data_IF_637730169672
#
_entry.id   IF_637730169672
#
_cell.length_a   1.000
_cell.length_b   1.000
_cell.length_c   1.000
_cell.angle_alpha   90.00
_cell.angle_beta   90.00
_cell.angle_gamma   90.00
#
_symmetry.space_group_name_H-M   'P 1'
#
loop_
_entity.id
_entity.type
_entity.pdbx_description
1 polymer ?
#
# COMPACT_ATOMS: atom_id res chain seq x y z
N UNK A 1 -2.07 1.47 -25.27
CA UNK A 1 -0.93 1.87 -24.31
C UNK A 1 -0.76 1.16 -23.48
N UNK A 2 0.63 1.22 -23.85
CA UNK A 2 1.59 -0.32 -22.98
C UNK A 2 1.47 0.01 -21.34
N UNK A 3 1.22 -1.13 -21.08
CA UNK A 3 1.24 -1.26 -19.24
C UNK A 3 2.65 -1.12 -19.47
N UNK A 4 3.33 -0.34 -18.61
CA UNK A 4 4.50 -0.08 -18.07
C UNK A 4 4.99 -0.66 -17.16
N UNK A 5 5.67 -2.33 -17.59
CA UNK A 5 6.03 -3.29 -16.33
C UNK A 5 7.36 -2.57 -15.86
N UNK A 6 6.66 -2.33 -14.47
CA UNK A 6 7.95 -1.33 -13.90
C UNK A 6 8.48 -2.76 -12.95
N UNK A 7 9.40 -3.59 -13.71
CA UNK A 7 9.99 -4.27 -13.01
C UNK A 7 10.66 -4.17 -11.81
N UNK A 8 10.42 -4.68 -10.83
CA UNK A 8 11.12 -4.77 -9.40
C UNK A 8 12.38 -5.26 -9.95
N UNK A 9 13.34 -4.18 -10.07
CA UNK A 9 14.92 -5.12 -10.26
C UNK A 9 15.27 -5.66 -8.94
N UNK A 10 16.14 -6.90 -9.73
CA UNK A 10 16.38 -7.71 -8.58
C UNK A 10 17.49 -7.41 -7.54
N UNK A 11 17.25 -6.55 -7.10
CA UNK A 11 18.57 -5.89 -5.78
C UNK A 11 17.80 -5.78 -4.72
N UNK A 12 19.11 -6.48 -3.66
CA UNK A 12 18.79 -6.76 -2.16
C UNK A 12 17.75 -6.09 -1.63
N UNK A 13 17.39 -6.69 -0.11
CA UNK A 13 17.56 -5.54 0.60
C UNK A 13 17.71 -4.61 1.17
N UNK A 14 16.56 -3.45 1.24
CA UNK A 14 17.16 -1.85 1.61
C UNK A 14 17.12 -2.02 3.35
N UNK A 15 17.96 -0.93 3.72
CA UNK A 15 17.88 -0.78 5.11
C UNK A 15 17.36 0.73 5.15
N UNK A 16 16.68 1.13 6.01
CA UNK A 16 16.16 2.61 5.87
C UNK A 16 16.06 3.19 7.15
N UNK A 17 16.50 4.14 7.77
CA UNK A 17 16.32 4.71 9.01
C UNK A 17 15.18 6.19 8.61
N UNK A 18 14.30 5.26 9.63
CA UNK A 18 13.35 6.59 10.15
C UNK A 18 13.44 7.81 11.02
N UNK A 19 13.76 9.17 10.75
CA UNK A 19 14.05 10.33 11.16
C UNK A 19 12.92 10.65 12.14
N UNK A 20 11.97 10.51 11.17
CA UNK A 20 10.40 11.35 11.96
C UNK A 20 9.17 10.56 10.76
N UNK A 21 8.07 10.71 12.03
CA UNK A 21 6.60 10.01 11.26
C UNK A 21 5.45 11.12 12.19
N UNK A 22 5.12 12.12 11.21
CA UNK A 22 4.30 12.91 11.66
C UNK A 22 3.16 13.12 11.03
N UNK A 23 1.87 12.97 11.68
CA UNK A 23 0.44 13.34 10.72
C UNK A 23 0.43 14.74 10.33
N UNK A 24 0.27 15.23 8.42
CA UNK A 24 -0.01 16.12 8.10
C UNK A 24 -1.53 16.44 8.10
N UNK A 25 -2.72 15.61 7.91
CA UNK A 25 -3.99 15.72 7.77
C UNK A 25 -4.68 14.78 8.24
N UNK A 26 -6.15 14.87 8.16
CA UNK A 26 -7.24 13.32 7.79
C UNK A 26 -8.08 14.37 7.15
N UNK A 27 -8.46 13.87 6.12
CA UNK A 27 -9.87 14.38 5.18
C UNK A 27 -10.97 13.52 4.79
N UNK A 28 -11.93 14.02 4.91
CA UNK A 28 -13.34 12.94 4.47
C UNK A 28 -13.84 13.00 2.68
N UNK A 29 -12.71 14.05 2.58
CA UNK A 29 -12.66 14.19 1.03
C UNK A 29 -11.48 14.71 0.07
N UNK A 30 -11.01 14.09 -0.66
CA UNK A 30 -10.21 14.34 -1.49
C UNK A 30 -9.34 15.91 -1.62
N UNK A 31 -10.20 16.89 -1.70
CA UNK A 31 -10.53 17.97 -2.31
C UNK A 31 -10.06 18.74 -0.66
N UNK A 32 -10.27 18.00 0.67
CA UNK A 32 -9.87 18.54 1.53
C UNK A 32 -8.13 17.91 1.68
N UNK A 33 -7.39 17.30 1.04
CA UNK A 33 -6.58 16.77 1.97
C UNK A 33 -5.58 17.61 0.73
N UNK A 34 -4.56 18.29 1.92
CA UNK A 34 -3.97 19.36 1.29
C UNK A 34 -2.64 18.66 0.52
N UNK A 35 -2.24 19.18 -0.27
CA UNK A 35 -1.23 19.14 -1.22
C UNK A 35 -0.05 18.78 -0.61
N UNK A 36 0.99 17.74 -0.22
CA UNK A 36 1.67 17.23 0.90
C UNK A 36 3.10 17.87 -0.12
N UNK A 37 3.51 17.81 -1.49
CA UNK A 37 4.61 18.10 -1.76
C UNK A 37 5.58 16.89 -1.71
N UNK A 38 5.03 15.66 -1.49
CA UNK A 38 5.83 14.96 -1.52
C UNK A 38 5.19 13.73 -2.23
N UNK A 39 6.18 12.73 -2.87
CA UNK A 39 5.48 11.39 -3.15
C UNK A 39 4.86 10.83 -2.23
N UNK A 40 3.23 10.81 -2.65
CA UNK A 40 2.51 9.72 -2.16
C UNK A 40 2.50 8.28 -2.08
N UNK A 41 2.44 7.76 -1.08
CA UNK A 41 2.20 6.14 -1.10
C UNK A 41 0.93 5.95 -0.47
N UNK A 42 0.07 5.03 -1.11
CA UNK A 42 -1.63 4.73 -0.50
C UNK A 42 -1.13 3.07 -0.10
N UNK A 43 -1.68 3.46 0.95
CA UNK A 43 -2.20 1.85 1.95
C UNK A 43 -4.13 1.72 1.63
N UNK A 44 -4.14 0.58 1.23
CA UNK A 44 -5.32 0.33 1.54
C UNK A 44 -5.92 -1.50 1.26
N UNK A 45 -7.22 -1.61 1.91
CA UNK A 45 -6.65 -3.33 2.34
C UNK A 45 -8.17 -3.53 3.34
N UNK A 46 -8.84 -4.24 3.34
CA UNK A 46 -9.77 -4.82 4.01
C UNK A 46 -9.76 -4.26 5.60
N UNK A 47 -10.96 -3.97 6.21
CA UNK A 47 -10.69 -3.74 7.45
C UNK A 47 -10.12 -4.82 8.63
N UNK A 48 -9.28 -4.87 9.09
CA UNK A 48 -8.03 -5.76 10.21
C UNK A 48 -7.48 -6.57 9.31
N UNK A 49 -6.93 -5.99 8.08
CA UNK A 49 -6.37 -6.66 7.30
C UNK A 49 -4.82 -6.70 7.76
N UNK A 50 -4.59 -5.61 8.55
CA UNK A 50 -3.19 -5.16 9.27
C UNK A 50 -2.59 -4.30 8.34
N UNK A 51 -3.02 -2.79 8.00
CA UNK A 51 -2.72 -2.11 7.09
C UNK A 51 -2.10 -1.08 8.55
N UNK A 52 -3.02 -0.58 9.73
CA UNK A 52 -2.15 0.00 10.47
C UNK A 52 -1.18 -0.68 11.07
N UNK A 53 -0.97 -1.74 11.61
CA UNK A 53 -0.33 -2.55 11.96
C UNK A 53 1.13 -2.52 11.21
N UNK A 54 1.47 -2.46 9.93
CA UNK A 54 2.14 -2.25 9.04
C UNK A 54 2.62 -0.83 8.33
N UNK A 55 1.49 0.12 8.46
CA UNK A 55 2.05 1.64 8.56
C UNK A 55 2.88 1.60 10.04
N UNK A 56 2.20 1.33 11.04
CA UNK A 56 3.18 1.80 12.27
C UNK A 56 4.37 0.75 12.14
N UNK A 57 4.56 -0.60 11.73
CA UNK A 57 5.91 -1.19 11.90
C UNK A 57 6.94 -0.49 11.09
N UNK A 58 6.59 0.15 9.66
CA UNK A 58 7.06 0.84 8.48
C UNK A 58 7.64 1.62 9.25
N UNK A 59 7.00 2.63 10.03
CA UNK A 59 7.39 4.32 10.46
C UNK A 59 7.95 3.92 11.85
N UNK A 60 8.27 2.90 12.24
CA UNK A 60 8.48 2.23 13.57
C UNK A 60 8.38 3.39 14.78
N UNK A 61 6.99 3.12 14.91
CA UNK A 61 6.00 4.56 15.62
C UNK A 61 4.99 3.24 16.15
N UNK A 62 4.82 3.09 17.61
CA UNK A 62 3.88 2.27 18.13
C UNK A 62 2.16 2.82 17.58
N UNK A 63 2.19 4.23 17.52
CA UNK A 63 1.02 5.18 17.52
C UNK A 63 0.48 5.84 16.36
N UNK A 64 1.04 6.13 15.38
CA UNK A 64 1.09 6.54 14.73
C UNK A 64 -0.06 6.30 13.21
N UNK A 65 -0.60 5.56 13.18
CA UNK A 65 -2.16 5.02 12.66
C UNK A 65 -2.34 4.48 13.62
N UNK A 66 -3.69 4.52 14.04
CA UNK A 66 -4.60 4.20 15.28
C UNK A 66 -5.14 2.82 14.82
N UNK A 67 -5.09 1.82 15.56
CA UNK A 67 -5.03 0.23 15.50
C UNK A 67 -6.81 0.25 15.91
N UNK A 68 -8.13 1.00 14.93
CA UNK A 68 -9.52 0.85 15.27
C UNK A 68 -9.67 -0.85 15.48
N UNK A 69 -9.79 -0.67 16.57
CA UNK A 69 -10.64 -2.50 16.73
C UNK A 69 -12.03 -2.66 16.70
N UNK A 70 -12.89 -1.08 16.41
CA UNK A 70 -14.03 -0.72 16.11
C UNK A 70 -14.67 -1.10 14.67
N UNK A 71 -14.80 -1.57 13.59
CA UNK A 71 -15.01 -1.14 12.23
C UNK A 71 -15.80 0.01 12.10
N UNK A 72 -15.15 0.76 11.63
CA UNK A 72 -15.55 1.98 10.88
C UNK A 72 -15.57 3.77 11.46
N UNK A 73 -14.29 4.14 12.45
CA UNK A 73 -13.98 4.80 13.13
C UNK A 73 -13.24 5.79 11.72
N UNK A 74 -12.71 5.10 10.90
CA UNK A 74 -11.52 5.63 9.39
C UNK A 74 -12.53 5.80 8.39
N UNK A 75 -13.56 7.13 8.53
CA UNK A 75 -13.77 7.47 7.05
C UNK A 75 -12.91 8.41 6.46
N UNK A 76 -11.93 8.67 6.54
CA UNK A 76 -11.10 9.74 6.34
C UNK A 76 -9.66 9.26 5.62
N UNK A 77 -9.55 10.05 4.68
CA UNK A 77 -8.01 9.64 3.95
C UNK A 77 -6.89 10.27 5.27
N UNK A 78 -6.18 9.71 5.83
CA UNK A 78 -5.00 10.10 6.52
C UNK A 78 -3.84 10.20 6.13
N UNK A 79 -3.07 11.57 5.67
CA UNK A 79 -1.90 11.38 5.29
C UNK A 79 -0.67 11.94 6.41
N UNK A 80 0.48 10.99 6.28
CA UNK A 80 1.66 10.98 7.27
C UNK A 80 2.79 11.45 6.35
N UNK A 81 3.41 12.46 7.13
CA UNK A 81 4.86 12.92 6.27
C UNK A 81 5.59 11.55 7.35
N UNK A 82 6.51 10.73 6.57
CA UNK A 82 7.74 9.68 6.86
C UNK A 82 9.15 10.18 6.70
N UNK A 83 9.81 11.31 7.20
CA UNK A 83 11.37 11.58 6.96
C UNK A 83 12.16 10.41 7.27
N UNK A 84 12.50 10.28 6.05
CA UNK A 84 14.04 9.15 6.53
C UNK A 84 15.58 9.47 5.96
N UNK A 85 16.05 8.99 5.50
CA UNK A 85 17.69 8.95 5.20
C UNK A 85 17.64 8.91 3.87
N UNK A 86 16.56 8.66 3.34
CA UNK A 86 16.64 8.16 1.65
C UNK A 86 15.76 9.09 1.29
N UNK A 87 15.02 9.75 1.84
CA UNK A 87 13.85 11.14 1.25
C UNK A 87 12.79 10.68 1.85
N UNK A 88 12.00 12.28 1.85
CA UNK A 88 10.76 12.18 2.68
C UNK A 88 10.06 11.07 1.80
N UNK A 89 8.34 11.00 2.41
CA UNK A 89 7.57 10.42 1.53
C UNK A 89 5.94 10.53 2.28
N UNK A 90 5.03 11.07 1.77
CA UNK A 90 3.53 10.78 1.89
C UNK A 90 3.48 9.34 2.39
N UNK A 91 2.98 8.72 2.99
CA UNK A 91 2.19 7.57 3.36
C UNK A 91 0.56 8.03 3.93
N UNK A 92 -0.35 7.83 2.39
CA UNK A 92 -2.05 7.78 2.95
C UNK A 92 -2.17 6.48 3.29
N UNK A 93 -2.67 6.62 4.04
CA UNK A 93 -4.07 5.61 4.94
C UNK A 93 -5.33 5.61 4.16
N UNK A 94 -5.48 4.74 3.54
CA UNK A 94 -7.25 4.69 2.85
C UNK A 94 -8.11 4.17 4.00
N UNK A 95 -8.99 4.21 3.96
CA UNK A 95 -10.18 3.72 4.54
C UNK A 95 -10.60 2.60 4.31
N UNK A 96 -10.08 1.30 5.55
CA UNK A 96 -10.44 0.15 4.69
C UNK A 96 -11.84 -0.22 4.50
N UNK A 97 -11.78 -1.36 3.46
CA UNK A 97 -13.08 -1.71 2.38
C UNK A 97 -13.58 -3.11 3.18
N UNK A 98 -14.99 -3.75 2.66
CA UNK A 98 -15.13 -5.25 3.00
C UNK A 98 -15.83 -5.15 3.82
N UNK A 99 -16.85 -4.10 4.50
CA UNK A 99 -17.81 -4.51 5.18
C UNK A 99 -18.88 -5.07 5.25
N UNK A 100 -19.14 -6.40 5.63
CA UNK A 100 -20.40 -7.40 5.38
C UNK A 100 -21.68 -6.66 5.91
N UNK A 101 -21.44 -5.67 6.86
CA UNK A 101 -22.66 -4.77 7.49
C UNK A 101 -22.76 -3.30 7.08
N UNK A 102 -22.08 -2.72 6.43
CA UNK A 102 -22.11 -1.21 5.76
C UNK A 102 -23.61 -0.95 4.63
N UNK A 103 -23.86 0.13 4.70
CA UNK A 103 -25.29 -0.18 3.64
C UNK A 103 -24.43 0.71 2.51
N UNK A 104 -25.26 0.17 1.61
CA UNK A 104 -25.03 0.47 0.05
C UNK A 104 -24.09 1.67 -0.46
N UNK A 105 -24.74 2.93 0.25
CA UNK A 105 -24.59 4.18 0.74
C UNK A 105 -22.87 3.90 1.15
N UNK A 106 -22.79 3.57 1.97
CA UNK A 106 -21.53 3.75 2.76
C UNK A 106 -20.17 3.19 1.94
N UNK A 107 -20.95 1.93 0.85
CA UNK A 107 -19.65 1.66 -0.35
C UNK A 107 -19.96 2.41 -0.83
N UNK A 108 -20.59 3.38 -1.64
CA UNK A 108 -20.51 4.14 -2.83
C UNK A 108 -19.97 4.86 -2.39
N UNK A 109 -20.08 5.47 -1.29
CA UNK A 109 -18.85 6.62 -0.35
C UNK A 109 -17.21 6.52 -0.33
N UNK A 110 -17.33 5.27 -0.23
CA UNK A 110 -16.21 4.72 0.05
C UNK A 110 -15.51 4.63 -1.32
N UNK A 111 -16.61 3.90 -2.32
CA UNK A 111 -15.93 3.90 -3.66
C UNK A 111 -15.24 5.27 -4.56
N UNK A 112 -16.40 6.39 -4.11
CA UNK A 112 -15.72 7.41 -4.76
C UNK A 112 -14.50 8.23 -3.80
N UNK A 113 -14.56 7.90 -2.91
CA UNK A 113 -13.35 8.29 -2.15
C UNK A 113 -12.32 7.94 -2.36
N UNK A 114 -11.88 6.65 -2.58
CA UNK A 114 -10.83 5.64 -2.59
C UNK A 114 -10.98 6.11 -4.46
N UNK A 115 -11.30 5.68 -5.53
CA UNK A 115 -11.37 6.43 -6.57
C UNK A 115 -10.72 7.56 -7.03
N UNK A 116 -12.01 8.40 -6.52
CA UNK A 116 -11.24 10.05 -6.42
C UNK A 116 -10.03 10.23 -6.82
N UNK A 117 -9.54 9.46 -4.81
CA UNK A 117 -7.81 10.04 -4.44
C UNK A 117 -6.64 9.05 -5.36
N UNK A 118 -7.46 8.00 -6.05
CA UNK A 118 -6.55 6.77 -6.81
C UNK A 118 -5.86 7.01 -8.37
N UNK A 119 -7.07 7.56 -8.55
CA UNK A 119 -7.48 8.17 -9.99
C UNK A 119 -6.78 9.79 -10.55
N UNK A 120 -7.01 10.82 -9.24
CA UNK A 120 -7.00 12.10 -9.46
C UNK A 120 -6.01 12.84 -8.64
N UNK A 121 -5.05 11.97 -8.02
CA UNK A 121 -4.04 12.58 -6.86
C UNK A 121 -2.62 12.60 -7.58
N UNK A 122 -1.97 14.43 -7.85
CA UNK A 122 -0.79 13.81 -8.85
C UNK A 122 0.18 13.59 -8.36
N UNK A 123 0.17 13.47 -6.81
CA UNK A 123 0.98 13.04 -5.54
C UNK A 123 1.43 11.45 -5.81
N UNK A 124 0.74 10.92 -6.21
CA UNK A 124 0.83 9.39 -5.88
C UNK A 124 1.12 8.77 -7.14
N UNK A 125 2.05 7.71 -6.21
CA UNK A 125 3.41 6.92 -7.34
C UNK A 125 3.05 5.48 -6.85
N UNK A 126 2.18 5.19 -5.89
CA UNK A 126 1.90 3.66 -5.82
C UNK A 126 0.96 3.40 -4.88
N UNK A 127 0.18 2.70 -4.95
CA UNK A 127 -1.05 1.71 -4.38
C UNK A 127 -0.30 0.36 -3.31
N UNK A 128 -0.66 0.57 -2.06
CA UNK A 128 -0.15 -0.50 -1.71
C UNK A 128 -1.50 -1.34 -1.34
N UNK A 129 -1.61 -2.19 -1.91
CA UNK A 129 -2.84 -2.91 -1.49
C UNK A 129 -2.43 -4.42 -0.53
N UNK A 130 -3.33 -4.44 0.61
CA UNK A 130 -3.15 -5.57 1.36
C UNK A 130 -4.09 -6.72 1.31
N UNK A 131 -3.67 -7.94 1.35
CA UNK A 131 -4.20 -9.31 1.70
C UNK A 131 -3.54 -10.15 2.64
N UNK A 132 -5.22 -10.05 3.65
CA UNK A 132 -4.60 -11.26 4.66
C UNK A 132 -4.03 -13.18 3.92
N UNK A 133 -2.88 -13.30 4.35
CA UNK A 133 -2.54 -14.68 3.35
C UNK A 133 -3.19 -15.59 3.70
N UNK A 134 -4.14 -15.18 5.41
CA UNK A 134 -5.12 -16.81 5.35
C UNK A 134 -6.57 -16.76 4.31
N UNK A 135 -6.68 -15.69 3.61
CA UNK A 135 -8.00 -15.36 3.01
C UNK A 135 -7.59 -15.49 1.71
N UNK A 136 -8.84 -15.39 0.88
CA UNK A 136 -9.18 -15.33 -0.81
C UNK A 136 -9.77 -14.35 -0.88
N UNK A 137 -9.06 -14.01 -2.16
CA UNK A 137 -9.36 -12.81 -2.97
C UNK A 137 -11.06 -12.59 -2.61
N UNK A 138 -11.64 -11.56 -2.00
CA UNK A 138 -13.01 -11.27 -2.37
C UNK A 138 -13.44 -10.38 -3.49
N UNK A 139 -14.95 -10.09 -4.01
CA UNK A 139 -15.21 -9.86 -5.14
C UNK A 139 -14.71 -8.06 -5.11
N UNK A 140 -15.01 -7.77 -3.94
CA UNK A 140 -14.07 -5.67 -3.89
C UNK A 140 -13.11 -5.79 -3.60
N UNK A 141 -12.02 -7.12 -4.01
CA UNK A 141 -10.64 -6.81 -3.97
C UNK A 141 -10.48 -7.38 -5.56
N UNK A 142 -10.80 -8.03 -6.15
CA UNK A 142 -10.54 -8.58 -7.27
C UNK A 142 -10.78 -7.10 -8.50
N UNK A 143 -11.95 -6.48 -8.07
CA UNK A 143 -12.98 -5.13 -8.50
C UNK A 143 -11.80 -4.31 -8.64
N UNK A 144 -11.33 -4.02 -7.34
CA UNK A 144 -10.12 -3.20 -7.19
C UNK A 144 -8.65 -2.78 -8.32
N UNK A 145 -8.90 -4.22 -8.00
CA UNK A 145 -7.34 -5.09 -9.07
C UNK A 145 -7.12 -4.63 -10.22
N UNK A 146 -8.52 -5.38 -10.81
CA UNK A 146 -9.19 -4.66 -12.26
C UNK A 146 -8.85 -3.51 -12.57
N UNK A 147 -10.04 -2.54 -11.55
CA UNK A 147 -9.65 -1.06 -11.62
C UNK A 147 -8.31 -0.42 -12.02
N UNK A 148 -7.45 -1.06 -10.74
CA UNK A 148 -6.54 -0.50 -10.81
C UNK A 148 -5.13 -0.76 -11.99
N UNK A 149 -5.29 -1.97 -12.33
CA UNK A 149 -4.42 -2.06 -13.45
C UNK A 149 -4.83 -1.37 -15.06
N UNK A 150 -6.86 -1.45 -15.16
CA UNK A 150 -7.27 -0.69 -16.20
C UNK A 150 -7.27 0.64 -16.24
N UNK A 151 -7.00 1.26 -15.54
CA UNK A 151 -6.59 3.04 -15.02
C UNK A 151 -5.04 2.92 -15.08
N UNK A 152 -4.21 2.55 -15.31
CA UNK A 152 -2.84 2.28 -15.08
C UNK A 152 -2.37 2.77 -13.53
N UNK A 153 -2.56 2.64 -12.87
CA UNK A 153 -2.21 3.16 -11.55
C UNK A 153 -1.58 2.15 -10.58
N UNK A 154 0.00 2.59 -10.48
CA UNK A 154 0.73 1.16 -10.30
C UNK A 154 0.68 0.57 -8.84
N UNK A 155 0.38 -0.41 -8.98
CA UNK A 155 -0.27 -1.07 -7.81
C UNK A 155 1.01 -1.84 -7.75
N UNK A 156 1.19 -2.57 -6.13
CA UNK A 156 1.74 -3.85 -5.46
C UNK A 156 0.86 -4.25 -4.37
N UNK A 157 0.90 -5.64 -4.45
CA UNK A 157 0.27 -6.44 -3.22
C UNK A 157 1.11 -7.12 -1.94
N UNK A 158 1.08 -6.74 -1.08
CA UNK A 158 1.46 -6.96 0.54
C UNK A 158 0.37 -8.16 0.96
N UNK A 159 1.35 -9.59 1.37
CA UNK A 159 0.13 -10.02 2.11
C UNK A 159 0.62 -10.38 3.32
N UNK A 160 -0.18 -9.52 4.27
CA UNK A 160 0.03 -9.66 5.74
C UNK A 160 -0.09 -10.93 6.47
N UNK A 161 0.30 -10.87 7.72
CA UNK A 161 -0.05 -11.94 8.64
C UNK A 161 0.87 -13.11 8.37
N UNK A 162 1.80 -13.22 7.42
CA UNK A 162 2.66 -14.51 7.37
C UNK A 162 3.30 -15.03 8.45
N UNK A 163 3.42 -14.66 9.21
CA UNK A 163 3.74 -15.20 10.51
C UNK A 163 2.51 -16.27 11.49
N UNK A 164 1.14 -16.03 10.85
CA UNK A 164 -0.03 -17.12 11.12
C UNK A 164 -0.02 -18.33 10.87
N UNK A 165 0.99 -18.86 9.65
CA UNK A 165 0.94 -19.93 8.74
C UNK A 165 2.38 -20.28 9.00
N UNK A 166 2.69 -22.18 9.09
CA UNK A 166 3.60 -22.47 8.80
C UNK A 166 4.21 -22.55 7.22
N UNK A 167 5.59 -22.20 7.19
CA UNK A 167 6.42 -22.03 6.04
C UNK A 167 6.08 -23.24 4.88
N UNK A 168 5.01 -24.39 4.78
CA UNK A 168 4.70 -24.96 3.79
C UNK A 168 3.60 -24.28 3.12
N UNK A 169 2.56 -24.09 4.46
CA UNK A 169 1.28 -23.68 4.22
C UNK A 169 1.48 -22.29 4.03
N UNK A 170 2.47 -21.22 3.78
CA UNK A 170 2.86 -20.05 3.42
C UNK A 170 3.19 -20.07 1.68
N UNK A 171 3.76 -20.91 1.32
CA UNK A 171 4.38 -21.41 0.06
C UNK A 171 3.03 -21.31 -0.58
N UNK A 172 2.04 -22.42 -0.49
CA UNK A 172 0.97 -22.75 -1.06
C UNK A 172 0.05 -21.30 -0.95
N UNK A 173 -0.22 -20.68 0.06
CA UNK A 173 -1.02 -19.60 -0.23
C UNK A 173 -0.37 -18.44 -0.88
N UNK A 174 0.45 -18.09 -0.84
CA UNK A 174 1.56 -16.81 -1.93
C UNK A 174 1.17 -17.82 -2.96
N UNK A 175 1.48 -18.89 -3.57
CA UNK A 175 1.17 -19.24 -5.07
C UNK A 175 -0.01 -19.36 -5.30
N UNK A 176 -1.12 -19.34 -4.24
CA UNK A 176 -2.66 -19.36 -4.82
C UNK A 176 -3.08 -18.41 -4.89
N UNK A 177 -3.13 -17.19 -3.70
CA UNK A 177 -3.19 -15.67 -4.27
C UNK A 177 -2.49 -15.39 -5.24
N UNK A 178 -0.97 -15.51 -5.65
CA UNK A 178 -0.32 -15.01 -7.05
C UNK A 178 -0.83 -15.37 -8.22
N UNK A 179 -2.00 -16.71 -8.35
CA UNK A 179 -2.78 -16.88 -9.72
C UNK A 179 -3.54 -15.58 -9.82
N UNK A 180 -4.26 -15.29 -8.47
CA UNK A 180 -5.59 -14.46 -9.08
C UNK A 180 -5.49 -12.87 -9.24
N UNK A 181 -4.01 -12.74 -9.27
CA UNK A 181 -3.27 -11.03 -9.59
C UNK A 181 -2.99 -11.04 -11.16
N UNK A 182 -3.05 -10.06 -11.89
CA UNK A 182 -2.91 -9.56 -12.88
C UNK A 182 -1.16 -9.43 -12.71
N UNK A 183 -0.87 -9.55 -14.50
CA UNK A 183 0.80 -9.41 -14.10
C UNK A 183 1.88 -7.93 -14.18
N UNK A 184 1.04 -7.38 -13.69
CA UNK A 184 1.27 -5.64 -13.63
C UNK A 184 1.34 -5.82 -12.00
N UNK A 185 1.11 -6.60 -11.37
CA UNK A 185 1.48 -6.24 -9.92
C UNK A 185 2.14 -6.74 -9.80
N UNK A 186 3.08 -7.97 -10.37
CA UNK A 186 4.26 -8.54 -10.33
C UNK A 186 4.08 -9.41 -8.78
N UNK A 187 4.85 -10.27 -7.84
CA UNK A 187 5.48 -11.05 -7.10
C UNK A 187 4.73 -10.27 -5.91
N UNK A 188 3.97 -11.32 -5.18
CA UNK A 188 3.60 -10.31 -3.67
C UNK A 188 4.80 -9.99 -2.81
N UNK A 189 4.59 -9.10 -1.75
CA UNK A 189 5.61 -9.29 -0.84
C UNK A 189 4.59 -9.52 0.16
N UNK A 190 5.94 -10.69 1.46
CA UNK A 190 4.88 -11.66 2.25
C UNK A 190 5.91 -10.73 3.68
N UNK A 191 4.62 -10.22 4.30
CA UNK A 191 5.43 -9.43 5.22
C UNK A 191 4.12 -9.51 6.73
N UNK A 192 5.40 -9.78 8.05
CA UNK A 192 4.68 -9.95 9.04
C UNK A 192 5.29 -8.35 10.16
N UNK A 193 4.46 -8.07 10.14
CA UNK A 193 4.31 -7.09 11.10
C UNK A 193 4.81 -6.99 12.77
N UNK A 194 4.44 -8.09 12.96
CA UNK A 194 5.27 -8.47 14.42
C UNK A 194 6.75 -8.95 14.46
N UNK A 195 6.69 -9.60 13.00
CA UNK A 195 8.36 -10.41 12.99
C UNK A 195 9.63 -9.19 12.72
N UNK A 196 9.03 -8.06 11.78
CA UNK A 196 9.37 -7.29 11.03
C UNK A 196 9.93 -7.60 9.52
N UNK A 197 9.05 -9.28 9.14
CA UNK A 197 9.97 -9.56 7.80
C UNK A 197 9.26 -9.33 6.68
N UNK A 198 9.81 -8.72 5.61
CA UNK A 198 9.62 -8.64 4.48
C UNK A 198 9.13 -6.63 4.16
N UNK A 199 9.53 -6.06 5.21
CA UNK A 199 9.23 -4.73 5.44
C UNK A 199 10.49 -3.66 4.72
N UNK A 200 11.70 -4.43 5.05
CA UNK A 200 12.59 -4.03 3.91
C UNK A 200 12.36 -3.97 2.37
N UNK A 201 11.53 -4.91 1.92
CA UNK A 201 10.97 -4.87 0.39
C UNK A 201 10.03 -4.01 0.48
N UNK A 202 8.79 -3.82 1.12
CA UNK A 202 8.05 -2.67 1.25
C UNK A 202 8.83 -1.66 1.03
N UNK A 203 9.51 -0.78 1.79
CA UNK A 203 9.93 0.01 1.85
C UNK A 203 10.98 0.28 0.39
N UNK A 204 11.60 -0.53 0.14
CA UNK A 204 12.37 -0.30 -1.09
C UNK A 204 11.78 -0.27 -2.48
N UNK A 205 10.08 -1.24 -2.59
CA UNK A 205 9.08 -0.89 -3.65
C UNK A 205 8.68 0.35 -3.29
N UNK A 206 8.59 1.07 -2.42
CA UNK A 206 7.60 2.57 -2.15
C UNK A 206 8.94 3.50 -2.61
N UNK A 207 10.43 3.32 -2.64
CA UNK A 207 11.54 4.06 -2.90
C UNK A 207 11.46 4.00 -4.28
N UNK A 208 11.63 2.69 -5.26
CA UNK A 208 11.89 2.73 -6.46
C UNK A 208 10.56 3.39 -7.41
N UNK A 209 9.05 3.66 -6.64
CA UNK A 209 8.15 4.24 -7.41
C UNK A 209 8.23 6.03 -6.80
N UNK A 210 8.51 6.04 -5.57
CA UNK A 210 8.84 7.72 -5.17
C UNK A 210 9.90 8.10 -5.32
N UNK A 211 11.12 7.61 -6.28
CA UNK A 211 12.00 8.74 -6.74
C UNK A 211 12.33 7.25 -7.58
N UNK A 212 12.10 7.21 -8.98
CA UNK A 212 12.56 5.87 -10.18
C UNK A 212 13.72 7.03 -10.24
N UNK A 213 14.95 5.78 -10.40
CA UNK A 213 16.62 6.29 -10.82
C UNK A 213 15.66 6.58 -12.63
N UNK A 214 16.54 7.58 -12.96
CA UNK A 214 16.84 8.41 -13.81
C UNK A 214 17.39 7.26 -15.08
N UNK A 215 16.77 6.41 -15.98
CA UNK A 215 17.43 5.54 -16.76
C UNK A 215 18.70 6.02 -17.46
N UNK A 216 18.64 7.14 -18.05
CA UNK A 216 19.98 8.15 -18.29
C UNK A 216 21.26 7.99 -17.67
N UNK A 217 20.95 8.11 -16.44
CA UNK A 217 21.97 8.14 -15.72
C UNK A 217 22.99 7.33 -15.37
N UNK A 218 22.46 5.85 -15.91
CA UNK A 218 23.29 4.48 -16.20
C UNK A 218 24.09 4.66 -17.25
N UNK A 219 24.06 5.19 -18.03
CA UNK A 219 25.02 5.07 -19.59
C UNK A 219 25.64 6.49 -19.41
N UNK A 220 26.29 6.73 -18.24
CA UNK A 220 26.90 8.21 -18.36
C UNK A 220 28.34 7.78 -17.29
N UNK A 221 28.52 6.71 -17.71
CA UNK A 221 30.25 6.32 -17.13
C UNK A 221 30.97 5.72 -18.77
N UNK A 222 31.44 6.75 -19.25
CA UNK A 222 32.73 6.38 -20.36
C UNK A 222 33.94 7.07 -19.27
#
# INVERSE_FOLDING_TARGET
>A
MELRSFGVGSGGSIQVKILSAELIASAPRVDRLPPSGLPEIAFLGRSNVGKSSLLNALARRRKLARTSSTPGKTRELVLFRIRTDRGDVGFVDLPGYGWAKVSRRERESWGRLAEGYLANRPELKLAIVLQDIRRSWSEDERLLLEWLATQGVPGRIVLTKTDKLKLGRRKERIRALSKEIGEGFGRPISTSSQKGEGLDLVWRTCFDHAFPRDPESEIGID
#
